data_IF_877578160918
#
_entry.id   IF_877578160918
#
_cell.length_a   1.000
_cell.length_b   1.000
_cell.length_c   1.000
_cell.angle_alpha   90.00
_cell.angle_beta   90.00
_cell.angle_gamma   90.00
#
_symmetry.space_group_name_H-M   'P 1'
#
loop_
_entity.id
_entity.type
_entity.pdbx_description
1 polymer ?
#
# COMPACT_ATOMS: atom_id res chain seq x y z
N UNK A 1 -0.06 -24.15 -2.55
CA UNK A 1 -0.09 -23.26 -2.18
C UNK A 1 -1.37 -22.44 -2.90
N UNK A 2 -2.56 -21.66 -1.79
CA UNK A 2 -3.57 -21.72 -2.15
C UNK A 2 -3.34 -20.72 -3.58
N UNK A 3 -3.75 -20.25 -4.99
CA UNK A 3 -3.73 -19.31 -5.49
C UNK A 3 -4.54 -18.78 -5.24
N UNK A 4 -4.06 -17.26 -4.83
CA UNK A 4 -4.82 -16.11 -4.76
C UNK A 4 -6.11 -15.87 -6.14
N UNK A 5 -7.92 -15.75 -5.88
CA UNK A 5 -8.38 -15.31 -7.37
C UNK A 5 -8.21 -14.25 -7.66
N UNK A 6 -7.09 -13.25 -6.69
CA UNK A 6 -7.27 -11.84 -7.31
C UNK A 6 -5.82 -11.92 -8.65
N UNK A 7 -4.80 -13.10 -8.48
CA UNK A 7 -4.01 -13.13 -9.87
C UNK A 7 -4.41 -12.93 -11.51
N UNK A 8 -5.60 -12.92 -11.55
CA UNK A 8 -6.01 -12.53 -12.96
C UNK A 8 -6.36 -11.08 -13.12
N UNK A 9 -6.10 -10.35 -11.83
CA UNK A 9 -6.46 -9.24 -11.92
C UNK A 9 -5.58 -7.89 -11.92
N UNK A 10 -4.35 -8.52 -11.33
CA UNK A 10 -2.57 -7.51 -10.96
C UNK A 10 -1.56 -8.67 -11.21
N UNK A 11 -0.66 -7.99 -11.25
CA UNK A 11 0.89 -8.48 -11.05
C UNK A 11 1.60 -7.80 -10.49
N UNK A 12 2.19 -8.16 -9.54
CA UNK A 12 2.95 -7.99 -8.41
C UNK A 12 4.44 -7.27 -8.47
N UNK A 13 4.96 -6.37 -8.69
CA UNK A 13 6.26 -6.16 -9.09
C UNK A 13 7.14 -6.69 -7.78
N UNK A 14 7.36 -8.25 -7.94
CA UNK A 14 8.36 -7.97 -6.93
C UNK A 14 7.47 -8.64 -5.75
N UNK A 15 8.30 -8.59 -4.45
CA UNK A 15 7.88 -9.33 -3.39
C UNK A 15 6.71 -7.66 -2.52
N UNK A 16 6.11 -8.30 -1.42
CA UNK A 16 4.94 -7.40 -0.73
C UNK A 16 6.00 -6.97 0.24
N UNK A 17 6.72 -5.52 0.51
CA UNK A 17 7.36 -5.23 2.48
C UNK A 17 6.14 -5.17 3.31
N UNK A 18 5.91 -5.55 4.30
CA UNK A 18 5.53 -5.17 5.99
C UNK A 18 6.42 -4.42 6.30
N UNK A 19 5.66 -3.21 6.72
CA UNK A 19 6.34 -2.43 7.48
C UNK A 19 5.91 -1.89 9.05
N UNK A 20 6.07 -1.98 10.47
CA UNK A 20 5.52 -2.05 11.74
C UNK A 20 5.60 -0.66 11.83
N UNK A 21 4.48 -0.02 12.39
CA UNK A 21 4.07 1.51 12.29
C UNK A 21 5.05 1.75 13.49
N UNK A 22 5.50 1.43 14.39
CA UNK A 22 6.24 1.29 15.67
C UNK A 22 6.67 -0.38 15.96
N UNK A 23 7.88 -0.12 16.88
CA UNK A 23 8.40 -1.04 17.90
C UNK A 23 8.17 -1.60 18.39
N UNK A 24 6.91 -1.26 19.20
CA UNK A 24 5.85 -1.75 19.85
C UNK A 24 4.20 -1.60 19.36
N UNK A 25 4.42 -1.64 18.45
CA UNK A 25 3.05 -1.85 17.77
C UNK A 25 2.66 -3.15 17.63
N UNK A 26 1.16 -3.49 17.27
CA UNK A 26 0.63 -4.54 17.07
C UNK A 26 0.07 -4.50 15.60
N UNK A 27 -0.04 -3.26 15.39
CA UNK A 27 -0.31 -2.58 13.36
C UNK A 27 0.56 -2.38 12.79
N UNK A 28 0.91 -3.13 11.34
CA UNK A 28 1.42 -3.03 10.59
C UNK A 28 0.91 -2.74 8.99
N UNK A 29 1.73 -1.92 8.31
CA UNK A 29 1.60 -1.21 7.02
C UNK A 29 1.71 -2.57 6.23
N UNK A 30 1.33 -3.35 4.94
CA UNK A 30 1.54 -3.64 3.63
C UNK A 30 1.52 -3.06 2.61
N UNK A 31 3.08 -3.18 1.84
CA UNK A 31 3.41 -2.35 0.69
C UNK A 31 3.76 -3.63 -0.72
N UNK A 32 2.84 -3.19 -1.48
CA UNK A 32 2.95 -4.14 -2.58
C UNK A 32 3.35 -3.25 -3.72
N UNK A 33 3.73 -3.88 -4.60
CA UNK A 33 3.86 -2.75 -6.50
C UNK A 33 3.35 -3.73 -6.85
N UNK A 34 2.43 -2.95 -8.00
CA UNK A 34 1.14 -3.79 -9.14
C UNK A 34 1.87 -3.00 -9.95
N UNK A 35 2.01 -4.03 -10.93
CA UNK A 35 1.86 -3.79 -12.47
C UNK A 35 0.76 -3.13 -12.96
N UNK A 36 0.95 -1.70 -13.86
CA UNK A 36 -0.40 -1.22 -14.25
C UNK A 36 0.32 -1.13 -15.58
N UNK A 37 -1.05 -0.71 -16.44
CA UNK A 37 -1.04 0.03 -17.92
C UNK A 37 -0.67 1.25 -17.91
N UNK A 38 -0.25 2.13 -18.07
CA UNK A 38 -0.19 3.82 -18.48
C UNK A 38 -1.44 4.42 -18.06
N UNK A 39 -2.69 3.88 -18.38
CA UNK A 39 -4.26 4.43 -17.89
C UNK A 39 -4.61 4.07 -16.52
N UNK A 40 -3.89 3.04 -15.52
CA UNK A 40 -4.19 2.43 -14.30
C UNK A 40 -5.05 1.13 -14.48
N UNK A 41 -5.65 0.47 -15.46
CA UNK A 41 -6.49 -0.10 -15.69
C UNK A 41 -6.22 -1.52 -14.82
N UNK A 42 -5.14 -2.07 -14.54
CA UNK A 42 -5.07 -3.30 -13.43
C UNK A 42 -5.54 -2.28 -11.96
N UNK A 43 -5.30 -1.29 -11.90
CA UNK A 43 -5.75 -0.91 -10.59
C UNK A 43 -7.17 -0.46 -10.26
N UNK A 44 -7.90 0.18 -11.42
CA UNK A 44 -9.02 0.01 -11.52
C UNK A 44 -9.99 -1.34 -11.34
N UNK A 45 -9.47 -2.43 -11.75
CA UNK A 45 -9.82 -3.97 -11.96
C UNK A 45 -9.80 -4.15 -10.66
N UNK A 46 -8.87 -3.85 -9.71
CA UNK A 46 -9.12 -4.32 -8.14
C UNK A 46 -9.55 -3.36 -7.15
N UNK A 47 -10.78 -2.29 -7.90
CA UNK A 47 -11.04 -1.77 -7.05
C UNK A 47 -13.23 -2.64 -6.53
N UNK A 48 -13.39 -2.53 -5.40
CA UNK A 48 -14.20 -3.09 -4.75
C UNK A 48 -14.02 -4.95 -4.14
N UNK A 49 -12.63 -4.99 -4.80
CA UNK A 49 -12.53 -6.90 -5.06
C UNK A 49 -11.99 -6.43 -3.27
N UNK A 50 -11.92 -7.99 -2.51
CA UNK A 50 -11.65 -8.70 -1.22
C UNK A 50 -10.08 -9.22 -1.69
N UNK A 51 -9.08 -8.48 -0.56
CA UNK A 51 -8.52 -9.47 -0.34
C UNK A 51 -8.86 -10.05 0.91
N UNK A 52 -7.67 -11.58 0.92
CA UNK A 52 -8.19 -12.45 2.46
C UNK A 52 -7.01 -12.32 2.89
N UNK A 53 -6.75 -11.82 4.73
CA UNK A 53 -5.53 -11.71 5.46
C UNK A 53 -6.30 -12.20 6.84
N UNK A 54 -5.42 -13.99 6.39
CA UNK A 54 -6.08 -14.72 7.46
C UNK A 54 -7.16 -14.97 7.28
N UNK A 55 -8.09 -14.91 8.56
CA UNK A 55 -9.56 -15.03 8.81
C UNK A 55 -10.56 -13.55 8.23
N UNK A 56 -9.57 -12.88 7.97
CA UNK A 56 -10.24 -11.88 8.00
C UNK A 56 -10.24 -11.34 6.24
N UNK A 57 -11.41 -10.47 5.82
CA UNK A 57 -11.33 -10.12 4.45
C UNK A 57 -11.72 -8.84 4.27
N UNK A 58 -10.92 -8.20 3.43
CA UNK A 58 -10.93 -6.70 3.22
C UNK A 58 -11.02 -6.42 2.00
N UNK A 59 -12.24 -5.53 1.93
CA UNK A 59 -11.89 -4.59 0.72
C UNK A 59 -11.55 -3.57 0.26
N UNK A 60 -11.02 -3.48 -1.15
CA UNK A 60 -10.23 -2.46 -2.03
C UNK A 60 -11.12 -2.03 -2.02
N UNK A 61 -10.60 -0.06 -1.75
CA UNK A 61 -11.86 0.88 -2.27
C UNK A 61 -10.37 2.04 -2.44
N UNK A 62 -11.47 2.68 -3.89
CA UNK A 62 -10.32 4.21 -4.31
C UNK A 62 -9.79 5.13 -2.50
N UNK A 63 -9.12 5.14 -2.71
CA UNK A 63 -8.84 6.84 -2.38
C UNK A 63 -9.55 7.93 -3.20
N UNK A 64 -10.10 8.86 -2.06
CA UNK A 64 -10.84 10.12 -2.37
C UNK A 64 -9.91 10.57 -3.07
N UNK A 65 -10.02 10.82 -4.39
CA UNK A 65 -9.34 12.04 -5.42
C UNK A 65 -8.80 13.64 -4.68
N UNK A 66 -7.74 13.58 -4.26
CA UNK A 66 -7.72 15.24 -3.95
C UNK A 66 -6.83 16.04 -4.53
N UNK A 67 -7.58 16.74 -5.60
CA UNK A 67 -7.27 17.67 -6.76
C UNK A 67 -6.23 18.45 -6.21
N UNK A 68 -5.16 18.82 -6.91
CA UNK A 68 -4.30 19.95 -6.36
C UNK A 68 -3.76 19.76 -4.61
N UNK A 69 -4.07 18.84 -3.55
CA UNK A 69 -3.17 18.17 -2.92
C UNK A 69 -1.91 17.50 -3.10
N UNK A 70 -0.67 17.27 -2.57
CA UNK A 70 -0.23 16.27 -2.54
C UNK A 70 -0.36 15.37 -1.21
N UNK A 71 -0.21 13.66 -2.12
CA UNK A 71 -0.30 12.71 -1.15
C UNK A 71 1.08 12.61 -0.56
N UNK A 72 1.06 12.44 0.59
CA UNK A 72 2.32 12.04 1.33
C UNK A 72 2.82 10.85 0.89
N UNK A 73 3.68 10.54 0.62
CA UNK A 73 4.46 8.74 0.88
C UNK A 73 4.93 8.67 2.06
N UNK A 74 4.69 9.65 3.37
CA UNK A 74 5.45 9.09 4.45
C UNK A 74 4.19 8.32 5.21
N UNK A 75 2.92 9.40 5.23
CA UNK A 75 1.94 8.94 6.07
C UNK A 75 0.93 8.28 5.11
N UNK A 76 0.76 8.55 4.01
CA UNK A 76 -0.64 8.42 2.99
C UNK A 76 -1.72 9.17 3.31
N UNK A 77 -1.09 10.31 3.60
CA UNK A 77 -2.44 11.81 4.02
C UNK A 77 -2.58 12.46 3.31
N UNK A 78 -3.49 13.11 2.26
CA UNK A 78 -3.38 14.47 1.27
C UNK A 78 -3.30 15.63 1.83
N UNK A 79 -3.09 16.60 1.78
CA UNK A 79 -2.63 17.75 2.44
C UNK A 79 -1.30 18.04 2.23
N UNK A 80 -0.51 17.46 2.83
CA UNK A 80 0.87 17.84 2.89
C UNK A 80 1.73 16.99 2.29
N UNK A 81 3.08 17.61 1.75
CA UNK A 81 4.44 17.16 0.90
C UNK A 81 4.95 15.70 1.65
N UNK A 82 5.85 14.79 1.40
CA UNK A 82 6.26 14.13 2.08
C UNK A 82 7.77 15.07 2.99
N UNK A 83 7.99 15.96 2.50
CA UNK A 83 9.21 16.89 2.69
C UNK A 83 8.93 17.74 4.29
N UNK A 84 7.51 18.37 4.62
CA UNK A 84 6.90 19.02 5.53
C UNK A 84 6.42 17.68 6.22
N UNK A 85 6.06 16.45 6.60
CA UNK A 85 5.34 15.40 7.40
C UNK A 85 6.12 15.19 8.17
N UNK A 86 5.78 15.27 9.60
CA UNK A 86 6.36 15.22 10.82
C UNK A 86 6.27 13.54 10.99
N UNK A 87 5.50 12.83 10.67
CA UNK A 87 5.27 11.26 10.26
C UNK A 87 6.58 10.54 10.37
N UNK A 88 6.75 9.85 11.11
CA UNK A 88 8.33 8.29 10.92
C UNK A 88 8.15 8.31 9.68
N UNK A 89 9.05 8.09 9.09
CA UNK A 89 8.96 7.59 7.63
C UNK A 89 9.29 5.91 8.05
N UNK A 90 7.91 5.13 7.20
CA UNK A 90 8.30 3.47 7.06
C UNK A 90 9.43 3.13 7.27
N UNK A 91 9.78 2.53 8.27
CA UNK A 91 11.51 1.82 8.42
C UNK A 91 11.47 -0.03 7.88
N UNK A 92 12.24 -0.14 7.41
CA UNK A 92 12.26 -2.10 6.92
C UNK A 92 12.66 -2.55 8.18
N UNK A 93 12.12 -3.85 8.41
CA UNK A 93 12.15 -4.75 9.70
C UNK A 93 13.69 -5.09 9.64
N UNK A 94 13.91 -5.02 8.74
CA UNK A 94 15.31 -6.05 8.31
C UNK A 94 16.81 -5.19 8.72
N UNK A 95 16.87 -4.08 8.25
CA UNK A 95 17.79 -3.16 8.42
C UNK A 95 17.13 -1.95 9.13
N UNK A 96 16.14 -1.59 9.00
CA UNK A 96 15.85 -0.12 10.35
C UNK A 96 15.43 0.87 9.22
N UNK A 97 16.11 0.97 8.05
CA UNK A 97 15.64 2.32 7.15
C UNK A 97 14.65 2.47 6.62
N UNK A 98 14.54 3.59 6.11
CA UNK A 98 13.41 4.15 4.38
C UNK A 98 13.97 3.52 3.48
N UNK A 99 12.81 3.10 3.05
CA UNK A 99 13.03 2.52 1.44
C UNK A 99 12.24 2.84 0.61
N UNK A 100 12.05 3.09 -1.25
CA UNK A 100 11.46 3.42 -1.54
C UNK A 100 11.30 2.34 -3.21
#
# INVERSE_FOLDING_TARGET
>A
MQQSSLRNYFVLVGPAHVVHNSCASDTATAYFKVWDSQRGTRAANLMGRSLQFSHWTVQILEANANPGTSLCQRCWTWGHSSKLCHAKAPQCPLCGSPHY
#
